data_IF_230194580161
#
_entry.id   IF_230194580161
#
_cell.length_a   1.000
_cell.length_b   1.000
_cell.length_c   1.000
_cell.angle_alpha   90.00
_cell.angle_beta   90.00
_cell.angle_gamma   90.00
#
_symmetry.space_group_name_H-M   'P 1'
#
loop_
_entity.id
_entity.type
_entity.pdbx_description
1 polymer ?
#
# COMPACT_ATOMS: atom_id res chain seq x y z
N UNK A 1 -29.71 15.11 11.41
CA UNK A 1 -29.69 16.52 11.51
C UNK A 1 -29.77 17.81 11.51
N UNK A 2 -29.43 17.60 9.91
CA UNK A 2 -29.58 18.09 8.60
C UNK A 2 -31.13 18.70 8.38
N UNK A 3 -31.54 17.26 8.41
CA UNK A 3 -33.01 17.22 8.15
C UNK A 3 -34.09 17.60 8.96
N UNK A 4 -33.79 17.78 10.54
CA UNK A 4 -34.42 17.98 11.66
C UNK A 4 -34.79 19.64 11.45
N UNK A 5 -33.77 20.58 10.75
CA UNK A 5 -34.48 21.90 10.50
C UNK A 5 -35.25 22.29 9.62
N UNK A 6 -35.64 22.93 9.86
CA UNK A 6 -36.63 23.43 8.59
C UNK A 6 -36.81 25.31 8.00
N UNK A 7 -37.27 25.38 6.71
CA UNK A 7 -36.78 26.35 5.98
C UNK A 7 -35.58 27.01 6.00
N UNK A 8 -35.67 28.28 6.25
CA UNK A 8 -34.14 29.38 5.82
C UNK A 8 -33.21 28.25 6.61
N UNK A 9 -33.43 27.66 8.04
CA UNK A 9 -32.34 27.58 8.87
C UNK A 9 -31.65 25.85 8.58
N UNK A 10 -32.48 25.21 7.47
CA UNK A 10 -31.99 24.46 6.81
C UNK A 10 -30.62 24.77 5.60
N UNK A 11 -30.95 25.70 4.91
CA UNK A 11 -30.09 26.53 4.33
C UNK A 11 -29.12 27.38 4.61
N UNK A 12 -29.30 27.78 5.69
CA UNK A 12 -28.09 27.98 6.97
C UNK A 12 -27.37 26.97 6.92
N UNK A 13 -27.49 25.91 7.74
CA UNK A 13 -26.92 25.21 7.89
C UNK A 13 -25.93 24.22 6.73
N UNK A 14 -26.94 23.69 5.23
CA UNK A 14 -26.15 23.36 4.34
C UNK A 14 -25.19 23.87 4.02
N UNK A 15 -25.23 25.84 3.70
CA UNK A 15 -24.41 26.21 3.56
C UNK A 15 -23.28 26.57 4.80
N UNK A 16 -23.17 26.48 5.74
CA UNK A 16 -22.13 26.27 6.58
C UNK A 16 -21.40 24.94 6.87
N UNK A 17 -22.13 24.24 6.53
CA UNK A 17 -21.16 22.72 6.07
C UNK A 17 -20.44 22.80 5.08
N UNK A 18 -21.34 23.58 3.79
CA UNK A 18 -20.86 23.40 2.52
C UNK A 18 -19.51 24.06 2.91
N UNK A 19 -19.57 25.52 3.03
CA UNK A 19 -17.96 26.28 3.12
C UNK A 19 -17.33 25.53 4.45
N UNK A 20 -17.47 25.10 5.17
CA UNK A 20 -16.54 23.73 5.87
C UNK A 20 -15.54 23.33 5.72
N UNK A 21 -16.60 22.26 4.19
CA UNK A 21 -15.50 21.34 3.39
C UNK A 21 -15.02 22.36 2.47
N UNK A 22 -15.32 22.92 2.03
CA UNK A 22 -14.34 24.04 1.00
C UNK A 22 -13.30 24.68 1.84
N UNK A 23 -13.52 25.12 2.78
CA UNK A 23 -12.48 25.63 3.78
C UNK A 23 -11.73 24.34 4.26
N UNK A 24 -11.99 23.08 4.24
CA UNK A 24 -10.87 21.91 4.73
C UNK A 24 -10.41 21.91 3.55
N UNK A 25 -11.05 21.74 1.94
CA UNK A 25 -10.17 21.39 1.60
C UNK A 25 -9.31 22.24 1.09
N UNK A 26 -9.59 23.88 0.48
CA UNK A 26 -8.37 24.98 0.61
C UNK A 26 -7.42 24.70 1.52
N UNK A 27 -7.65 24.21 2.87
CA UNK A 27 -6.35 23.68 3.54
C UNK A 27 -5.67 22.71 2.95
N UNK A 28 -6.15 21.41 2.64
CA UNK A 28 -5.27 20.53 2.54
C UNK A 28 -4.97 20.88 0.88
N UNK A 29 -5.16 21.52 -0.03
CA UNK A 29 -4.24 22.02 -0.86
C UNK A 29 -3.54 22.82 -0.65
N UNK A 30 -3.28 23.72 0.07
CA UNK A 30 -2.52 24.40 0.54
C UNK A 30 -1.41 24.40 2.03
N UNK A 31 -1.63 22.88 2.32
CA UNK A 31 -0.77 22.45 3.10
C UNK A 31 -0.04 21.09 2.64
N UNK A 32 -0.61 20.29 1.55
CA UNK A 32 -0.04 19.11 0.98
C UNK A 32 -0.14 19.32 -0.25
N UNK A 33 0.76 20.22 -1.01
CA UNK A 33 0.85 20.46 -2.55
C UNK A 33 1.29 19.69 -3.07
N UNK A 34 2.55 18.48 -2.29
CA UNK A 34 3.41 17.15 -2.77
C UNK A 34 2.23 15.83 -1.81
N UNK A 35 1.09 16.16 -1.54
CA UNK A 35 0.46 14.89 -1.48
C UNK A 35 -0.70 14.57 -2.79
N UNK A 36 0.19 14.16 -3.61
CA UNK A 36 -0.82 13.54 -4.99
C UNK A 36 -1.38 12.35 -4.93
N UNK A 37 -1.49 11.73 -3.93
CA UNK A 37 -2.99 11.12 -3.90
C UNK A 37 -4.43 10.97 -3.57
N UNK A 38 -4.59 12.15 -3.15
CA UNK A 38 -5.64 12.91 -2.97
C UNK A 38 -6.46 13.35 -4.92
N UNK A 39 -5.44 13.64 -5.47
CA UNK A 39 -5.71 14.06 -7.08
C UNK A 39 -5.73 12.70 -8.21
N UNK A 40 -5.19 11.73 -7.53
CA UNK A 40 -5.31 10.43 -8.06
C UNK A 40 -6.89 10.01 -8.62
N UNK A 41 -7.74 10.49 -8.10
CA UNK A 41 -9.11 10.43 -8.69
C UNK A 41 -9.56 11.11 -9.71
N UNK A 42 -8.65 12.14 -10.29
CA UNK A 42 -8.50 13.09 -11.29
C UNK A 42 -8.00 12.77 -12.58
N UNK A 43 -6.80 11.39 -11.98
CA UNK A 43 -5.53 11.55 -13.18
C UNK A 43 -5.89 10.69 -13.97
N UNK A 44 -7.36 10.05 -14.10
CA UNK A 44 -7.69 8.92 -15.29
C UNK A 44 -7.20 7.42 -14.92
N UNK A 45 -7.33 6.88 -15.84
CA UNK A 45 -6.85 5.47 -15.52
C UNK A 45 -5.74 4.93 -15.12
N UNK A 46 -4.34 5.52 -15.30
CA UNK A 46 -3.24 5.46 -14.68
C UNK A 46 -2.64 6.48 -14.27
N UNK A 47 -2.86 6.05 -12.77
CA UNK A 47 -2.71 7.60 -12.05
C UNK A 47 -0.86 7.39 -11.91
N UNK A 48 -0.69 6.17 -11.66
CA UNK A 48 0.59 5.97 -11.15
C UNK A 48 1.60 6.84 -12.69
N UNK A 49 1.28 6.89 -13.80
CA UNK A 49 2.44 7.79 -14.55
C UNK A 49 2.44 8.96 -15.02
N UNK A 50 1.43 9.43 -14.24
CA UNK A 50 1.33 11.14 -14.19
C UNK A 50 1.70 11.41 -12.91
N UNK A 51 1.49 10.78 -11.98
CA UNK A 51 1.68 11.96 -10.49
C UNK A 51 2.75 10.22 -9.36
N UNK A 52 3.29 11.33 -8.52
CA UNK A 52 4.12 10.74 -7.42
C UNK A 52 2.88 9.78 -6.81
N UNK A 53 3.37 8.30 -7.00
CA UNK A 53 2.84 7.59 -5.90
C UNK A 53 3.12 7.72 -4.61
N UNK A 54 2.29 7.38 -3.59
CA UNK A 54 2.84 7.69 -2.25
C UNK A 54 4.18 6.81 -2.29
N UNK A 55 4.90 7.08 -1.09
CA UNK A 55 5.87 6.32 -0.81
C UNK A 55 5.93 5.02 -0.51
N UNK A 56 4.91 4.21 -0.62
CA UNK A 56 4.78 2.93 -0.26
C UNK A 56 4.86 2.15 -1.92
N UNK A 57 3.74 2.36 -2.51
CA UNK A 57 4.29 1.84 -3.88
C UNK A 57 5.22 2.63 -4.30
N UNK A 58 6.02 3.59 -4.26
CA UNK A 58 7.39 4.03 -4.92
C UNK A 58 8.28 3.15 -4.47
N UNK A 59 8.28 2.40 -3.13
CA UNK A 59 9.17 1.97 -2.73
C UNK A 59 9.09 -0.05 -3.00
N UNK A 60 7.54 -0.21 -3.34
CA UNK A 60 7.22 -1.43 -3.81
C UNK A 60 7.53 -1.86 -5.34
N UNK A 61 7.36 -0.46 -6.42
CA UNK A 61 8.33 -0.57 -7.02
C UNK A 61 9.63 -0.65 -7.55
N UNK A 62 10.11 -0.21 -6.71
CA UNK A 62 11.75 -0.18 -6.13
C UNK A 62 12.58 -1.11 -5.58
N UNK A 63 11.37 -2.02 -4.74
CA UNK A 63 11.98 -3.42 -4.26
C UNK A 63 11.65 -4.22 -5.10
N UNK A 64 10.80 -4.12 -6.33
CA UNK A 64 10.64 -5.43 -7.51
C UNK A 64 11.54 -5.38 -8.40
N UNK A 65 12.17 -4.22 -8.38
CA UNK A 65 13.17 -3.75 -10.02
C UNK A 65 14.51 -4.79 -8.65
N UNK A 66 14.68 -4.40 -7.51
CA UNK A 66 15.85 -4.69 -7.14
C UNK A 66 15.95 -6.57 -6.82
N UNK A 67 14.62 -6.75 -6.45
CA UNK A 67 14.24 -8.43 -6.53
C UNK A 67 14.51 -9.04 -7.45
N UNK A 68 14.19 -8.71 -8.64
CA UNK A 68 14.60 -9.03 -10.30
C UNK A 68 15.87 -8.88 -10.67
N UNK A 69 16.27 -7.86 -10.12
CA UNK A 69 18.16 -7.78 -10.36
C UNK A 69 18.75 -8.56 -9.57
N UNK A 70 18.68 -9.14 -8.47
CA UNK A 70 18.79 -9.68 -7.33
C UNK A 70 18.77 -12.10 -8.14
N UNK A 71 17.93 -12.01 -8.45
CA UNK A 71 17.39 -12.96 -9.17
C UNK A 71 18.31 -13.43 -10.19
N UNK A 72 19.24 -14.06 -10.15
CA UNK A 72 20.11 -14.86 -11.30
C UNK A 72 19.38 -15.86 -12.25
N UNK A 73 18.39 -15.56 -12.39
CA UNK A 73 17.49 -16.26 -13.91
C UNK A 73 17.08 -15.27 -15.13
N UNK A 74 16.24 -15.74 -16.12
CA UNK A 74 15.95 -15.53 -17.28
C UNK A 74 14.44 -15.71 -16.87
N UNK A 75 14.04 -16.73 -15.70
CA UNK A 75 12.58 -17.28 -15.97
C UNK A 75 11.53 -16.04 -15.01
N UNK A 76 10.82 -15.76 -15.59
CA UNK A 76 9.42 -14.85 -14.93
C UNK A 76 8.97 -15.18 -13.79
N UNK A 77 9.63 -14.78 -12.54
CA UNK A 77 9.14 -14.33 -10.93
C UNK A 77 7.59 -13.83 -10.18
N UNK A 78 7.18 -15.22 -9.92
CA UNK A 78 5.79 -15.03 -9.24
C UNK A 78 6.32 -13.91 -7.73
N UNK A 79 5.13 -13.28 -7.29
CA UNK A 79 5.33 -12.56 -6.39
C UNK A 79 4.10 -12.15 -5.31
N UNK A 80 3.56 -12.62 -4.04
CA UNK A 80 2.70 -12.50 -3.42
C UNK A 80 2.74 -11.65 -2.69
N UNK A 81 1.69 -11.23 -1.68
CA UNK A 81 1.39 -10.42 -0.52
C UNK A 81 0.73 -11.50 0.87
N UNK A 82 1.41 -10.66 1.98
CA UNK A 82 0.44 -11.03 3.01
C UNK A 82 -0.82 -10.59 3.18
N UNK A 83 -1.09 -9.41 2.85
CA UNK A 83 -2.10 -8.14 3.37
C UNK A 83 -2.80 -7.48 2.44
N UNK A 84 -3.77 -6.84 2.19
CA UNK A 84 -4.45 -6.29 1.31
C UNK A 84 -3.99 -4.93 1.34
N UNK A 85 -2.98 -4.26 2.27
CA UNK A 85 -2.19 -2.91 1.72
C UNK A 85 -0.85 -3.40 1.00
N UNK A 86 -0.56 -4.28 1.40
CA UNK A 86 1.17 -4.24 0.41
C UNK A 86 0.39 -4.96 -0.91
N UNK A 87 -0.90 -5.62 -1.12
CA UNK A 87 -1.39 -6.52 -2.37
C UNK A 87 -1.57 -4.95 -3.52
N UNK A 88 -2.66 -4.36 -2.61
CA UNK A 88 -2.94 -3.13 -3.35
C UNK A 88 -1.59 -2.34 -3.98
N UNK A 89 -0.80 -1.81 -3.41
CA UNK A 89 0.26 -1.06 -3.30
C UNK A 89 1.23 -2.12 -4.49
N UNK A 90 0.79 -3.25 -4.36
CA UNK A 90 2.06 -4.15 -4.86
C UNK A 90 1.47 -4.11 -6.37
N UNK A 91 0.11 -4.09 -6.87
CA UNK A 91 -0.60 -4.24 -7.81
C UNK A 91 -0.23 -2.87 -8.64
N UNK A 92 -0.02 -1.68 -7.91
CA UNK A 92 -0.19 -0.29 -8.07
C UNK A 92 1.58 -0.17 -8.46
N UNK A 93 2.07 -0.87 -7.69
CA UNK A 93 3.73 -0.59 -8.21
C UNK A 93 3.92 -1.39 -9.53
N UNK A 94 3.27 -2.79 -9.62
CA UNK A 94 3.59 -3.10 -11.18
C UNK A 94 3.18 -2.38 -12.35
N UNK A 95 2.07 -1.74 -12.08
CA UNK A 95 1.51 -1.06 -13.40
C UNK A 95 2.39 -0.21 -13.79
N UNK A 96 3.67 0.40 -12.95
CA UNK A 96 4.45 1.74 -13.45
C UNK A 96 5.47 1.10 -13.42
N UNK A 97 6.06 -0.32 -13.32
CA UNK A 97 7.57 -0.82 -13.61
C UNK A 97 7.58 -0.56 -15.65
N UNK A 98 8.91 0.10 -15.52
CA UNK A 98 9.51 -0.27 -16.85
C UNK A 98 9.38 -1.61 -17.58
N UNK A 99 8.93 -1.93 -18.66
CA UNK A 99 8.65 -3.13 -19.49
C UNK A 99 9.77 -4.34 -19.56
N UNK A 100 10.85 -3.99 -19.55
CA UNK A 100 11.82 -4.91 -19.16
C UNK A 100 11.84 -5.80 -17.74
N UNK A 101 11.00 -5.15 -16.51
CA UNK A 101 11.04 -5.43 -15.71
C UNK A 101 9.42 -6.13 -15.23
N UNK A 102 8.62 -5.57 -16.10
CA UNK A 102 6.94 -5.72 -16.27
C UNK A 102 6.97 -7.60 -16.23
N UNK A 103 7.60 -7.91 -17.61
CA UNK A 103 7.38 -8.93 -18.28
C UNK A 103 8.52 -10.14 -17.26
N UNK A 104 9.92 -9.90 -16.53
CA UNK A 104 10.09 -10.45 -15.08
C UNK A 104 9.13 -11.38 -14.59
N UNK A 105 8.05 -10.33 -14.01
CA UNK A 105 7.48 -10.72 -12.87
C UNK A 105 6.07 -10.92 -12.95
N UNK A 106 5.21 -12.12 -12.43
CA UNK A 106 4.08 -12.06 -12.15
C UNK A 106 3.50 -11.92 -10.99
N UNK A 107 2.09 -11.38 -10.18
CA UNK A 107 1.64 -10.94 -9.24
C UNK A 107 0.45 -12.16 -9.12
N UNK A 108 0.73 -12.77 -8.08
CA UNK A 108 -0.31 -13.75 -7.48
C UNK A 108 -0.59 -13.73 -6.45
N UNK A 109 -2.07 -13.73 -6.52
CA UNK A 109 -3.18 -13.26 -5.00
C UNK A 109 -4.37 -14.25 -4.99
N UNK A 110 -4.52 -14.73 -3.59
CA UNK A 110 -6.00 -15.39 -3.04
C UNK A 110 -6.93 -14.46 -2.61
N UNK A 111 -7.92 -14.46 -3.02
CA UNK A 111 -8.86 -13.46 -2.53
C UNK A 111 -8.64 -12.07 -2.37
N UNK A 112 -9.02 -11.45 -1.26
CA UNK A 112 -8.42 -10.05 -0.57
C UNK A 112 -7.06 -10.03 -0.58
N UNK A 113 -5.97 -10.71 -1.45
CA UNK A 113 -4.80 -10.44 -1.37
C UNK A 113 -4.13 -11.54 0.50
N UNK A 114 -4.87 -12.48 0.42
CA UNK A 114 -3.99 -13.62 0.82
C UNK A 114 -2.80 -14.10 0.83
N UNK A 115 -1.48 -14.59 0.97
CA UNK A 115 -0.50 -15.53 0.55
C UNK A 115 -0.73 -16.59 -0.32
N UNK A 116 -0.56 -16.25 -1.48
CA UNK A 116 -0.30 -17.67 -2.41
C UNK A 116 0.69 -18.43 -2.41
N UNK A 117 0.51 -19.58 -1.71
CA UNK A 117 1.61 -20.66 -1.24
C UNK A 117 2.50 -20.95 -2.37
N UNK A 118 1.68 -20.83 -3.71
CA UNK A 118 2.54 -21.44 -4.89
C UNK A 118 3.36 -20.34 -5.84
N UNK A 119 3.65 -18.98 -4.84
CA UNK A 119 4.42 -17.63 -5.56
C UNK A 119 5.58 -18.38 -4.94
N UNK A 120 6.44 -17.27 -5.66
CA UNK A 120 8.10 -17.85 -5.72
C UNK A 120 8.59 -16.51 -4.58
N UNK A 121 8.25 -16.02 -4.39
CA UNK A 121 8.45 -14.55 -3.35
C UNK A 121 7.16 -13.85 -2.82
N UNK A 122 7.45 -13.37 -1.52
CA UNK A 122 6.27 -12.92 -0.84
C UNK A 122 7.24 -11.52 -0.22
N UNK A 123 6.09 -10.55 -0.74
CA UNK A 123 6.22 -9.33 -0.18
C UNK A 123 5.85 -9.07 0.80
N UNK A 124 6.09 -8.17 1.93
CA UNK A 124 5.23 -7.32 3.20
C UNK A 124 5.66 -6.21 3.43
N UNK A 125 5.19 -5.40 3.98
CA UNK A 125 5.76 -4.25 4.88
C UNK A 125 5.53 -4.48 6.65
N UNK A 126 7.08 -4.59 6.73
CA UNK A 126 7.36 -5.10 8.05
C UNK A 126 6.73 -4.26 9.23
N UNK A 127 6.22 -2.61 8.65
CA UNK A 127 6.10 -2.40 9.66
C UNK A 127 4.12 -2.07 10.42
N UNK A 128 3.39 -2.69 9.41
CA UNK A 128 2.45 -3.20 9.80
C UNK A 128 2.60 -3.96 10.84
N UNK A 129 3.61 -5.30 10.60
CA UNK A 129 3.73 -6.30 11.47
C UNK A 129 4.34 -5.44 12.93
N UNK A 130 5.05 -4.63 12.79
CA UNK A 130 5.72 -4.14 14.14
C UNK A 130 4.77 -2.99 14.58
N UNK A 131 3.77 -2.51 14.15
CA UNK A 131 2.80 -1.95 14.97
C UNK A 131 1.71 -2.94 15.78
N UNK A 132 1.38 -4.25 14.89
CA UNK A 132 0.31 -4.61 15.57
C UNK A 132 0.86 -6.04 16.61
N UNK A 133 2.09 -6.18 16.43
CA UNK A 133 2.87 -7.17 17.15
C UNK A 133 3.17 -6.37 18.51
N UNK A 134 3.36 -4.89 19.18
CA UNK A 134 3.44 -4.79 19.91
C UNK A 134 2.41 -4.61 20.96
N UNK A 135 2.37 -5.89 21.88
CA UNK A 135 1.32 -6.35 22.99
C UNK A 135 0.82 -5.64 24.11
N UNK A 136 1.53 -4.22 23.78
CA UNK A 136 1.09 -3.21 25.13
C UNK A 136 0.18 -2.18 24.85
N UNK A 137 -0.53 -2.31 23.73
CA UNK A 137 -2.04 -1.52 22.82
C UNK A 137 -2.70 -2.36 22.80
N UNK A 138 -4.05 -2.35 23.52
CA UNK A 138 -5.16 -2.83 22.88
C UNK A 138 -5.46 -4.32 22.29
N UNK A 139 -6.68 -4.99 22.51
CA UNK A 139 -6.86 -6.44 21.25
C UNK A 139 -7.83 -5.42 20.32
N UNK A 140 -7.29 -5.03 19.28
CA UNK A 140 -7.70 -4.35 18.13
C UNK A 140 -6.59 -4.00 17.34
N UNK A 141 -6.27 -5.00 16.75
CA UNK A 141 -6.97 -4.77 15.02
C UNK A 141 -6.55 -5.73 14.68
N UNK A 142 -7.51 -7.02 14.92
CA UNK A 142 -7.31 -8.23 13.61
C UNK A 142 -7.65 -8.35 12.41
N UNK A 143 -7.85 -6.95 11.71
CA UNK A 143 -8.25 -6.97 10.58
C UNK A 143 -6.80 -6.93 9.73
N UNK A 144 -5.54 -6.11 10.62
CA UNK A 144 -4.56 -5.78 9.59
C UNK A 144 -3.52 -6.87 9.92
N UNK A 145 -3.56 -7.88 10.45
CA UNK A 145 -2.53 -9.37 10.50
C UNK A 145 -3.25 -10.32 11.34
N UNK A 146 -3.19 -11.64 10.06
CA UNK A 146 -3.23 -12.80 10.93
C UNK A 146 -1.96 -12.45 12.07
N UNK A 147 -2.74 -13.75 13.14
CA UNK A 147 -1.11 -14.31 14.07
C UNK A 147 -0.54 -14.87 13.96
N UNK A 148 0.35 -15.46 13.68
CA UNK A 148 2.00 -16.10 13.47
C UNK A 148 2.57 -16.30 12.36
N UNK A 149 1.90 -14.97 11.53
CA UNK A 149 2.91 -14.04 10.43
C UNK A 149 4.66 -14.05 10.51
N UNK A 150 4.59 -13.16 11.49
CA UNK A 150 6.11 -13.53 12.40
C UNK A 150 6.43 -14.87 12.33
N UNK A 151 6.24 -15.73 12.78
CA UNK A 151 6.78 -16.99 12.70
C UNK A 151 6.74 -17.69 11.97
N UNK A 152 5.59 -17.93 10.82
CA UNK A 152 5.85 -17.83 9.14
C UNK A 152 7.56 -17.21 8.75
N UNK A 153 7.33 -15.78 8.69
CA UNK A 153 8.02 -15.22 8.09
C UNK A 153 10.30 -15.66 8.80
N UNK A 154 9.52 -16.09 10.06
CA UNK A 154 10.92 -16.35 10.93
C UNK A 154 11.87 -17.42 9.94
N UNK A 155 10.41 -18.23 9.21
CA UNK A 155 10.96 -19.73 7.83
C UNK A 155 11.58 -19.59 7.31
N UNK A 156 11.28 -17.76 6.55
CA UNK A 156 11.67 -17.67 4.99
C UNK A 156 13.12 -17.13 5.16
N UNK A 157 13.34 -17.50 3.93
CA UNK A 157 14.72 -16.30 3.59
C UNK A 157 14.27 -15.53 2.85
N UNK A 158 14.95 -13.57 3.63
CA UNK A 158 14.96 -12.62 3.12
C UNK A 158 15.89 -12.33 2.05
N UNK A 159 15.22 -11.99 0.92
CA UNK A 159 15.74 -11.63 -0.20
C UNK A 159 16.67 -10.28 -0.45
N UNK A 160 15.61 -9.34 -0.34
CA UNK A 160 15.34 -7.94 -0.37
C UNK A 160 14.93 -7.31 0.70
N UNK A 161 15.54 -6.43 1.04
CA UNK A 161 15.02 -5.43 2.35
C UNK A 161 15.06 -3.82 1.94
N UNK A 162 14.70 -3.21 1.99
CA UNK A 162 14.36 -1.17 2.32
C UNK A 162 14.09 -0.95 3.41
N UNK A 163 15.54 0.05 3.98
CA UNK A 163 15.43 0.54 5.30
C UNK A 163 15.26 1.83 4.92
N UNK A 164 14.32 2.54 5.77
CA UNK A 164 15.02 4.10 6.33
C UNK A 164 14.96 4.27 7.44
N UNK A 165 16.07 5.04 8.29
CA UNK A 165 15.70 5.31 9.84
C UNK A 165 16.68 4.56 10.87
N UNK A 166 16.87 3.00 10.15
CA UNK A 166 17.12 2.30 10.63
C UNK A 166 16.15 1.02 10.78
N UNK A 167 15.05 1.30 10.19
CA UNK A 167 13.62 0.24 10.34
C UNK A 167 13.73 -0.08 8.96
N UNK A 168 13.14 -1.79 8.96
CA UNK A 168 12.92 -2.18 7.73
C UNK A 168 11.17 -1.47 7.16
N UNK A 169 11.10 -1.61 5.91
CA UNK A 169 9.48 -0.90 5.44
C UNK A 169 8.98 -1.32 4.21
N UNK A 170 9.74 -2.38 3.42
CA UNK A 170 9.66 -3.52 2.48
C UNK A 170 10.58 -4.51 2.52
N UNK A 171 10.25 -5.39 2.55
CA UNK A 171 10.57 -6.61 2.69
C UNK A 171 10.33 -7.94 2.01
N UNK A 172 11.11 -8.71 1.07
CA UNK A 172 10.80 -9.91 0.29
C UNK A 172 11.36 -11.15 0.47
N UNK A 173 10.43 -12.11 1.11
CA UNK A 173 11.30 -13.60 1.64
C UNK A 173 11.01 -14.20 0.25
N UNK A 174 12.10 -15.16 0.03
CA UNK A 174 11.68 -16.76 -0.66
C UNK A 174 10.54 -17.55 -0.13
N UNK A 175 9.91 -18.15 -1.15
CA UNK A 175 8.79 -19.43 -0.36
C UNK A 175 9.28 -20.37 -0.75
N UNK A 176 9.13 -21.20 0.04
CA UNK A 176 9.49 -22.46 -0.05
C UNK A 176 8.60 -23.26 -1.33
#
# INVERSE_FOLDING_TARGET
MIDLLKGKWKWVAVGAVGAQILAMLVMVILSHPFQFVYYNALAGSNPGARYDLDYWNVSQAKTLMKLIDTVDSDEQISVTAADWYTGDGLEKAYNILPEAYQSRVRLIFVGQYTIARGADYLMINPRGLQICSDKTIEPRQQWIFAYGLDVYLSGLTKIVSQQAFGSEFMTVYQMP
#
